data_IF_303416267975
#
_entry.id   IF_303416267975
#
_cell.length_a   1.000
_cell.length_b   1.000
_cell.length_c   1.000
_cell.angle_alpha   90.00
_cell.angle_beta   90.00
_cell.angle_gamma   90.00
#
_symmetry.space_group_name_H-M   'P 1'
#
loop_
_entity.id
_entity.type
_entity.pdbx_description
1 polymer ?
#
# COMPACT_ATOMS: atom_id res chain seq x y z
N UNK A 1 -25.42 -0.57 -21.37
CA UNK A 1 -24.97 -0.97 -19.43
C UNK A 1 -26.14 -1.72 -18.81
N UNK A 2 -27.03 -0.57 -19.37
CA UNK A 2 -28.78 -0.54 -18.82
C UNK A 2 -29.57 -1.54 -19.35
N UNK A 3 -29.28 -1.66 -20.66
CA UNK A 3 -30.34 -2.71 -21.89
C UNK A 3 -29.65 -4.36 -21.11
N UNK A 4 -29.02 -4.36 -20.68
CA UNK A 4 -28.34 -5.71 -20.03
C UNK A 4 -28.51 -6.05 -18.44
N UNK A 5 -29.59 -5.13 -18.07
CA UNK A 5 -29.33 -4.51 -16.21
C UNK A 5 -27.76 -4.85 -15.84
N UNK A 6 -27.05 -3.96 -16.40
CA UNK A 6 -25.41 -4.19 -15.68
C UNK A 6 -25.07 -2.42 -15.28
N UNK A 7 -25.03 -2.36 -14.23
CA UNK A 7 -24.62 -0.94 -13.55
C UNK A 7 -23.20 -1.61 -13.36
N UNK A 8 -22.29 -0.13 -13.24
CA UNK A 8 -20.72 -0.05 -13.35
C UNK A 8 -19.95 -0.76 -11.98
N UNK A 9 -20.68 -0.61 -10.84
CA UNK A 9 -20.24 -1.66 -9.39
C UNK A 9 -20.33 -2.86 -9.73
N UNK A 10 -21.14 -3.34 -10.41
CA UNK A 10 -21.84 -4.57 -10.90
C UNK A 10 -20.88 -5.43 -11.63
N UNK A 11 -20.44 -4.31 -12.85
CA UNK A 11 -19.50 -4.80 -13.69
C UNK A 11 -18.24 -5.34 -13.41
N UNK A 12 -17.88 -3.98 -12.48
CA UNK A 12 -16.43 -4.27 -12.14
C UNK A 12 -16.14 -5.18 -10.63
N UNK A 13 -17.20 -5.45 -10.36
CA UNK A 13 -17.50 -6.62 -9.32
C UNK A 13 -17.26 -8.23 -10.11
N UNK A 14 -18.29 -8.35 -11.21
CA UNK A 14 -17.84 -9.46 -12.01
C UNK A 14 -17.06 -9.98 -12.63
N UNK A 15 -16.24 -8.89 -13.34
CA UNK A 15 -14.66 -9.23 -13.84
C UNK A 15 -13.75 -9.35 -12.92
N UNK A 16 -13.97 -8.50 -11.36
CA UNK A 16 -13.29 -9.12 -10.49
C UNK A 16 -13.17 -10.50 -10.15
N UNK A 17 -13.62 -10.55 -9.14
CA UNK A 17 -13.90 -12.07 -8.08
C UNK A 17 -15.16 -12.59 -7.78
N UNK A 18 -16.18 -11.19 -8.13
CA UNK A 18 -17.50 -11.00 -7.76
C UNK A 18 -18.53 -12.42 -7.80
N UNK A 19 -18.09 -13.38 -8.99
CA UNK A 19 -19.16 -14.10 -9.37
C UNK A 19 -18.41 -16.05 -10.09
N UNK A 20 -18.16 -16.91 -9.37
CA UNK A 20 -17.93 -17.88 -9.65
C UNK A 20 -17.90 -18.35 -11.38
N UNK A 21 -18.57 -18.02 -11.93
CA UNK A 21 -18.77 -18.05 -13.39
C UNK A 21 -18.22 -17.33 -14.36
N UNK A 22 -17.97 -15.92 -13.49
CA UNK A 22 -17.07 -15.06 -14.52
C UNK A 22 -15.57 -15.46 -13.72
N UNK A 23 -15.17 -15.74 -13.07
CA UNK A 23 -14.27 -16.44 -12.63
C UNK A 23 -13.67 -17.68 -13.43
N UNK A 24 -14.09 -18.43 -13.44
CA UNK A 24 -14.30 -19.43 -14.74
C UNK A 24 -14.37 -19.61 -15.94
N UNK A 25 -14.45 -18.58 -16.59
CA UNK A 25 -14.65 -18.08 -17.83
C UNK A 25 -13.16 -17.47 -18.38
N UNK A 26 -13.13 -18.29 -18.99
CA UNK A 26 -11.65 -18.31 -19.70
C UNK A 26 -11.53 -16.80 -20.22
N UNK A 27 -12.53 -16.31 -21.27
CA UNK A 27 -12.26 -14.65 -21.66
C UNK A 27 -12.29 -13.35 -20.34
N UNK A 28 -13.40 -13.52 -19.68
CA UNK A 28 -13.18 -12.66 -18.37
C UNK A 28 -11.73 -12.78 -17.84
N UNK A 29 -10.98 -14.11 -17.37
CA UNK A 29 -9.64 -14.35 -16.69
C UNK A 29 -8.91 -13.88 -17.46
N UNK A 30 -8.73 -14.06 -19.09
CA UNK A 30 -7.55 -13.11 -19.69
C UNK A 30 -7.61 -11.61 -19.62
N UNK A 31 -9.10 -11.22 -19.86
CA UNK A 31 -9.25 -10.10 -19.33
C UNK A 31 -8.42 -9.21 -18.25
N UNK A 32 -9.23 -9.31 -17.08
CA UNK A 32 -8.49 -9.70 -15.40
C UNK A 32 -6.97 -8.91 -15.51
N UNK A 33 -6.33 -10.80 -15.98
CA UNK A 33 -4.95 -11.01 -15.80
C UNK A 33 -4.54 -9.65 -16.77
N UNK A 34 -4.71 -8.78 -18.05
CA UNK A 34 -4.09 -8.35 -19.01
C UNK A 34 -4.17 -6.74 -18.61
N UNK A 35 -5.72 -6.68 -17.21
CA UNK A 35 -5.63 -5.29 -16.59
C UNK A 35 -4.54 -5.59 -15.32
N UNK A 36 -4.43 -6.41 -14.59
CA UNK A 36 -3.66 -6.83 -13.49
C UNK A 36 -2.43 -6.35 -13.78
N UNK A 37 -2.05 -6.85 -14.78
CA UNK A 37 -0.08 -6.78 -14.91
C UNK A 37 0.22 -5.20 -15.81
N UNK A 38 -0.88 -4.68 -16.37
CA UNK A 38 -1.18 -3.81 -16.73
C UNK A 38 -0.53 -2.37 -16.56
N UNK A 39 0.07 -1.42 -16.92
CA UNK A 39 0.14 0.10 -16.82
C UNK A 39 -1.26 0.85 -15.92
N UNK A 40 -2.26 0.52 -16.74
CA UNK A 40 -3.74 0.51 -17.03
C UNK A 40 -3.89 0.85 -15.42
N UNK A 41 -3.99 -0.26 -14.91
CA UNK A 41 -4.51 -0.38 -13.42
C UNK A 41 -3.98 0.71 -12.30
N UNK A 42 -2.91 1.22 -12.63
CA UNK A 42 -2.56 2.03 -11.06
C UNK A 42 -2.94 3.36 -12.07
N UNK A 43 -2.77 3.48 -13.76
CA UNK A 43 -3.23 4.60 -13.81
C UNK A 43 -5.14 5.05 -13.36
N UNK A 44 -5.69 4.53 -13.48
CA UNK A 44 -7.35 4.19 -13.47
C UNK A 44 -7.49 4.21 -11.79
N UNK A 45 -6.63 3.49 -10.88
CA UNK A 45 -6.99 3.95 -9.47
C UNK A 45 -6.81 5.90 -9.07
N UNK A 46 -5.14 6.22 -9.60
CA UNK A 46 -4.69 7.05 -9.40
C UNK A 46 -5.83 8.54 -10.20
N UNK A 47 -6.58 7.93 -11.02
CA UNK A 47 -7.99 8.60 -11.30
C UNK A 47 -8.98 9.17 -10.96
N UNK A 48 -9.09 7.72 -10.01
CA UNK A 48 -10.92 7.52 -9.23
C UNK A 48 -10.51 8.49 -7.92
N UNK A 49 -9.37 7.89 -7.45
CA UNK A 49 -9.06 9.03 -6.06
C UNK A 49 -8.34 10.52 -6.23
N UNK A 50 -8.24 10.72 -7.44
CA UNK A 50 -8.10 12.25 -7.90
C UNK A 50 -8.26 12.61 -9.52
N UNK A 51 -9.83 12.94 -9.64
CA UNK A 51 -10.25 12.79 -10.68
C UNK A 51 -9.75 13.83 -11.44
N UNK A 52 -9.42 13.86 -12.75
CA UNK A 52 -8.91 15.54 -13.58
C UNK A 52 -9.76 16.55 -13.37
N UNK A 53 -8.79 17.67 -12.83
CA UNK A 53 -9.77 18.65 -13.06
C UNK A 53 -10.38 19.34 -14.25
N UNK A 54 -11.65 19.88 -14.28
CA UNK A 54 -12.55 20.43 -15.65
C UNK A 54 -11.76 21.85 -16.15
N UNK A 55 -10.98 22.16 -17.08
CA UNK A 55 -10.08 23.53 -17.41
C UNK A 55 -11.15 24.23 -17.77
N UNK A 56 -11.19 25.41 -16.94
CA UNK A 56 -12.05 26.07 -17.06
C UNK A 56 -13.49 26.36 -16.72
N UNK A 57 -13.55 25.30 -15.69
CA UNK A 57 -14.30 25.57 -14.37
C UNK A 57 -13.51 26.41 -13.40
N UNK A 58 -14.13 26.72 -12.38
CA UNK A 58 -14.05 27.01 -11.23
C UNK A 58 -14.39 26.38 -9.60
N UNK A 59 -15.57 25.85 -10.08
CA UNK A 59 -16.23 24.48 -9.56
C UNK A 59 -15.13 23.73 -8.44
N UNK A 60 -15.39 23.23 -7.43
CA UNK A 60 -14.65 22.93 -6.51
C UNK A 60 -14.56 21.01 -7.70
N UNK A 61 -13.35 20.15 -7.11
CA UNK A 61 -12.78 19.34 -7.46
C UNK A 61 -13.88 17.70 -7.25
N UNK A 62 -14.14 17.38 -8.08
CA UNK A 62 -14.87 16.43 -7.87
C UNK A 62 -14.34 15.47 -6.64
N UNK A 63 -14.49 14.93 -4.88
CA UNK A 63 -13.96 14.49 -4.82
C UNK A 63 -13.51 12.75 -5.26
N UNK A 64 -14.72 12.57 -5.82
CA UNK A 64 -14.41 11.39 -6.50
C UNK A 64 -14.51 9.61 -5.88
N UNK A 65 -13.30 9.14 -5.58
CA UNK A 65 -13.20 7.52 -4.89
C UNK A 65 -12.01 8.17 -3.65
N UNK A 66 -11.57 9.61 -3.72
CA UNK A 66 -10.62 10.13 -2.89
C UNK A 66 -10.78 9.64 -1.76
N UNK A 67 -11.58 9.62 -0.67
CA UNK A 67 -12.40 9.04 0.40
C UNK A 67 -11.82 7.15 0.58
N UNK A 68 -12.62 6.76 0.16
CA UNK A 68 -13.26 5.05 0.23
C UNK A 68 -11.58 4.85 -0.38
N UNK A 69 -10.52 5.49 -1.28
CA UNK A 69 -9.35 4.89 -1.76
C UNK A 69 -8.20 5.22 -0.84
N UNK A 70 -8.45 6.50 -0.37
CA UNK A 70 -7.34 7.03 1.17
C UNK A 70 -7.90 6.29 2.19
N UNK A 71 -8.82 5.44 2.29
CA UNK A 71 -9.19 4.39 3.77
C UNK A 71 -8.73 3.44 2.98
N UNK A 72 -8.99 2.66 2.10
CA UNK A 72 -8.63 0.83 1.54
C UNK A 72 -7.03 1.23 1.41
N UNK A 73 -6.16 2.44 1.19
CA UNK A 73 -4.80 2.48 1.09
C UNK A 73 -4.22 2.44 2.43
N UNK A 74 -5.33 2.97 3.12
CA UNK A 74 -4.32 3.27 4.62
C UNK A 74 -4.60 1.41 5.53
N UNK A 75 -5.49 1.54 4.96
CA UNK A 75 -6.04 -0.27 5.35
C UNK A 75 -4.67 -1.39 4.70
N UNK A 76 -4.41 -1.20 3.51
CA UNK A 76 -3.86 -1.86 3.09
C UNK A 76 -1.96 -1.70 3.60
N UNK A 77 -1.28 -0.22 4.03
CA UNK A 77 -0.33 -0.17 4.73
C UNK A 77 -0.28 -0.74 5.97
N UNK A 78 -1.13 -0.78 7.37
CA UNK A 78 -1.29 -1.28 7.98
C UNK A 78 -1.17 -2.65 8.37
N UNK A 79 -1.74 -3.55 7.02
CA UNK A 79 -1.43 -4.43 7.14
C UNK A 79 -0.27 -4.97 6.33
N UNK A 80 0.91 -4.01 5.78
CA UNK A 80 1.63 -4.50 4.97
C UNK A 80 3.22 -4.48 5.91
N UNK A 81 2.75 -3.17 6.99
CA UNK A 81 3.56 -3.13 8.47
C UNK A 81 3.41 -3.91 9.37
N UNK A 82 2.24 -4.60 9.61
CA UNK A 82 1.93 -5.85 10.65
C UNK A 82 2.63 -6.78 9.88
N UNK A 83 2.30 -7.28 8.83
CA UNK A 83 2.96 -8.62 7.97
C UNK A 83 4.41 -8.05 8.07
N UNK A 84 5.33 -7.13 8.24
CA UNK A 84 6.22 -7.04 8.41
C UNK A 84 7.03 -7.11 9.54
N UNK A 85 6.39 -6.59 11.00
CA UNK A 85 6.62 -6.92 12.00
C UNK A 85 6.48 -7.80 12.41
N UNK A 86 5.37 -9.04 11.96
CA UNK A 86 5.77 -9.92 12.51
C UNK A 86 7.01 -10.99 12.17
N UNK A 87 8.19 -10.37 10.87
CA UNK A 87 8.86 -11.56 10.31
C UNK A 87 9.89 -10.96 10.80
N UNK A 88 10.33 -9.90 12.18
CA UNK A 88 10.96 -9.41 12.96
C UNK A 88 10.91 -9.66 14.32
N UNK A 89 9.78 -10.55 14.66
CA UNK A 89 9.49 -10.46 16.03
C UNK A 89 10.50 -11.22 16.56
N UNK A 90 11.52 -12.42 15.80
CA UNK A 90 11.96 -13.14 16.53
C UNK A 90 13.66 -12.29 16.81
N UNK A 91 13.69 -11.18 16.42
CA UNK A 91 14.96 -10.56 16.58
C UNK A 91 14.20 -9.37 17.59
N UNK A 92 13.33 -9.33 17.67
CA UNK A 92 13.05 -8.44 18.67
C UNK A 92 12.93 -9.13 20.40
N UNK A 93 12.76 -10.48 20.01
CA UNK A 93 12.75 -11.01 21.43
C UNK A 93 14.23 -10.84 22.13
N UNK A 94 14.34 -10.59 23.55
CA UNK A 94 15.59 -9.61 24.25
C UNK A 94 15.94 -11.28 24.64
N UNK A 95 17.19 -11.19 24.32
CA UNK A 95 17.85 -12.22 25.54
C UNK A 95 18.06 -11.90 26.79
N UNK A 96 17.92 -12.87 27.77
CA UNK A 96 18.10 -12.97 29.29
C UNK A 96 18.87 -11.29 29.82
N UNK A 97 20.63 -11.23 28.90
CA UNK A 97 21.24 -10.47 29.50
C UNK A 97 21.29 -8.87 28.64
N UNK A 98 20.01 -8.75 27.73
CA UNK A 98 20.17 -7.85 26.85
C UNK A 98 20.17 -6.75 27.75
N UNK A 99 19.48 -6.91 28.71
CA UNK A 99 19.61 -5.37 29.67
C UNK A 99 20.53 -5.22 30.92
N UNK A 100 21.54 -5.90 30.52
CA UNK A 100 23.12 -4.94 31.51
C UNK A 100 23.35 -3.85 30.89
N UNK A 101 24.32 -3.36 31.44
CA UNK A 101 25.05 -2.09 30.93
C UNK A 101 25.60 -2.08 29.99
N UNK A 102 25.85 -2.90 29.67
CA UNK A 102 27.16 -3.43 28.63
C UNK A 102 26.14 -3.37 27.38
N UNK A 103 25.43 -4.39 27.23
CA UNK A 103 24.12 -4.68 26.44
C UNK A 103 23.21 -3.36 25.65
N UNK A 104 23.28 -2.67 26.85
CA UNK A 104 22.61 -1.19 26.61
C UNK A 104 23.41 -0.06 25.70
N UNK A 105 24.71 -0.12 25.82
CA UNK A 105 26.18 0.42 25.53
C UNK A 105 26.54 0.03 24.32
N UNK A 106 26.35 -1.43 23.84
CA UNK A 106 26.70 -1.94 22.69
C UNK A 106 25.83 -1.53 21.38
N UNK A 107 24.52 -1.20 21.61
CA UNK A 107 23.47 -0.96 20.36
C UNK A 107 23.93 0.56 19.72
N UNK A 108 24.53 0.35 18.33
CA UNK A 108 25.39 1.45 17.32
C UNK A 108 23.92 1.72 16.84
N UNK A 109 23.79 3.07 16.55
CA UNK A 109 22.35 3.40 15.55
C UNK A 109 22.79 3.03 14.30
N UNK A 110 23.90 2.91 13.69
CA UNK A 110 24.29 2.21 12.33
C UNK A 110 23.66 0.94 12.11
N UNK A 111 23.40 0.08 13.15
CA UNK A 111 23.55 -1.55 12.94
C UNK A 111 21.89 -1.39 12.86
N UNK A 112 21.08 -0.36 13.86
CA UNK A 112 19.57 -0.41 13.67
C UNK A 112 19.56 0.07 12.26
N UNK A 113 19.88 1.04 11.67
CA UNK A 113 19.71 1.38 10.52
C UNK A 113 20.01 0.07 9.20
N UNK A 114 21.54 0.00 9.31
CA UNK A 114 21.70 -1.43 8.53
C UNK A 114 20.49 -2.29 8.76
N UNK A 115 19.98 -2.69 10.02
CA UNK A 115 19.27 -4.02 9.73
C UNK A 115 18.08 -3.89 9.82
N UNK A 116 17.58 -2.52 9.72
CA UNK A 116 16.04 -2.17 9.39
C UNK A 116 16.05 -1.96 7.76
N UNK A 117 17.22 -1.52 7.34
CA UNK A 117 17.16 -1.24 5.89
C UNK A 117 17.34 -2.46 4.96
N UNK A 118 17.70 -3.54 5.58
CA UNK A 118 18.02 -4.85 4.65
C UNK A 118 16.98 -6.16 4.30
N UNK A 119 16.60 -6.21 3.56
CA UNK A 119 15.75 -7.07 3.29
C UNK A 119 16.06 -8.59 3.14
N UNK A 120 15.50 -9.43 4.14
CA UNK A 120 15.77 -10.56 4.08
C UNK A 120 16.68 -11.03 5.75
N UNK A 121 17.11 -9.87 6.88
CA UNK A 121 17.88 -9.93 7.65
C UNK A 121 16.42 -9.25 8.85
N UNK A 122 15.37 -9.86 8.67
CA UNK A 122 14.35 -9.52 9.97
C UNK A 122 14.40 -7.76 9.40
N UNK A 123 15.01 -7.23 8.38
CA UNK A 123 14.57 -5.55 8.09
C UNK A 123 13.00 -5.24 8.08
N UNK A 124 12.73 -4.23 8.27
CA UNK A 124 10.99 -3.62 7.83
C UNK A 124 11.18 -2.55 6.67
N UNK A 125 11.92 -3.12 5.69
CA UNK A 125 12.38 -1.78 4.60
C UNK A 125 10.33 -0.98 4.17
N UNK A 126 9.68 -1.42 4.30
CA UNK A 126 8.44 -0.60 4.05
C UNK A 126 8.35 0.07 5.13
N UNK A 127 8.27 -0.42 6.47
CA UNK A 127 7.82 0.72 7.33
C UNK A 127 9.27 1.76 7.03
N UNK A 128 10.48 1.22 6.88
CA UNK A 128 11.81 1.97 7.10
C UNK A 128 11.57 3.11 5.90
N UNK A 129 10.82 2.51 4.36
CA UNK A 129 10.53 3.72 3.67
C UNK A 129 9.52 4.81 3.92
N UNK A 130 8.43 3.64 4.69
CA UNK A 130 7.57 4.84 4.99
C UNK A 130 7.88 6.03 5.84
N UNK A 131 8.96 5.85 7.00
CA UNK A 131 9.75 6.56 8.21
C UNK A 131 10.74 7.77 7.43
N UNK A 132 11.24 6.96 6.50
CA UNK A 132 12.51 7.42 5.96
C UNK A 132 11.94 9.21 4.95
N UNK A 133 10.60 8.78 4.09
CA UNK A 133 9.70 9.72 3.27
C UNK A 133 8.91 10.66 4.48
N UNK A 134 8.54 10.82 5.54
CA UNK A 134 8.35 11.44 6.01
C UNK A 134 9.22 12.43 6.94
N UNK A 135 9.94 11.52 7.21
CA UNK A 135 11.28 12.32 8.53
C UNK A 135 11.85 13.28 6.87
N UNK A 136 12.29 12.83 5.87
CA UNK A 136 12.59 13.80 4.94
C UNK A 136 11.26 15.59 4.56
N UNK A 137 10.28 15.01 4.58
CA UNK A 137 9.67 15.51 4.44
C UNK A 137 9.34 16.83 5.92
N UNK A 138 9.66 16.49 6.92
CA UNK A 138 9.45 17.11 7.92
C UNK A 138 10.86 18.23 7.89
N UNK A 139 11.83 17.80 7.67
CA UNK A 139 13.41 18.42 7.46
C UNK A 139 13.23 19.68 6.19
N UNK A 140 12.39 19.29 5.35
CA UNK A 140 12.45 20.12 4.35
C UNK A 140 11.72 21.58 4.95
N UNK A 141 10.61 21.25 6.00
CA UNK A 141 9.72 21.92 6.44
C UNK A 141 10.44 22.95 7.42
N UNK A 142 11.68 22.45 7.68
CA UNK A 142 12.46 23.18 8.78
C UNK A 142 13.87 24.20 8.37
N UNK A 143 13.52 24.02 7.27
CA UNK A 143 14.44 25.17 6.49
C UNK A 143 13.86 26.69 6.06
#
# INVERSE_FOLDING_TARGET
MDDVGLNLPIFLDLVGWGDPDCITNAKIRYERTALMVSEGLPSILRRWHKPPGTSGSKDVRAQGGSHALGEFSFECMVQAVEDELETVQDIMQYPDDALSADGLTSLFIEDMILKLSTPGFGGTPTLWAFLHQNLSFYLSFSK
#
